data_IF_618448675757
#
_entry.id   IF_618448675757
#
_cell.length_a   1.000
_cell.length_b   1.000
_cell.length_c   1.000
_cell.angle_alpha   90.00
_cell.angle_beta   90.00
_cell.angle_gamma   90.00
#
_symmetry.space_group_name_H-M   'P 1'
#
loop_
_entity.id
_entity.type
_entity.pdbx_description
1 polymer ?
#
# COMPACT_ATOMS: atom_id res chain seq x y z
N UNK A 1 -12.23 3.04 -23.71
CA UNK A 1 -11.32 2.89 -25.23
C UNK A 1 -11.20 2.16 -25.92
N UNK A 2 -10.76 1.27 -26.08
CA UNK A 2 -10.66 0.25 -27.14
C UNK A 2 -11.94 -0.78 -27.10
N UNK A 3 -12.48 -0.90 -26.22
CA UNK A 3 -14.18 -1.23 -27.07
C UNK A 3 -14.93 -0.60 -28.03
N UNK A 4 -14.45 0.81 -28.59
CA UNK A 4 -15.40 1.30 -29.31
C UNK A 4 -14.71 1.07 -30.65
N UNK A 5 -13.54 0.65 -30.49
CA UNK A 5 -12.65 -0.01 -31.73
C UNK A 5 -12.86 -1.43 -32.29
N UNK A 6 -13.07 -2.11 -30.94
CA UNK A 6 -12.81 -4.02 -31.05
C UNK A 6 -13.91 -4.48 -29.64
N UNK A 7 -14.85 -4.87 -30.13
CA UNK A 7 -15.92 -5.44 -28.81
C UNK A 7 -15.18 -6.60 -28.08
N UNK A 8 -14.07 -7.23 -28.57
CA UNK A 8 -13.45 -8.51 -28.24
C UNK A 8 -11.74 -7.92 -27.33
N UNK A 9 -12.30 -6.37 -26.84
CA UNK A 9 -11.41 -6.63 -25.70
C UNK A 9 -11.69 -7.03 -24.45
N UNK A 10 -10.28 -7.56 -23.69
CA UNK A 10 -10.61 -8.35 -22.57
C UNK A 10 -9.48 -7.29 -21.73
N UNK A 11 -9.69 -7.21 -20.78
CA UNK A 11 -8.89 -6.63 -19.57
C UNK A 11 -8.21 -7.81 -18.67
N UNK A 12 -7.14 -8.04 -18.71
CA UNK A 12 -6.64 -8.48 -17.55
C UNK A 12 -5.23 -7.91 -16.51
N UNK A 13 -5.76 -7.89 -15.14
CA UNK A 13 -4.89 -7.49 -14.53
C UNK A 13 -3.54 -7.61 -14.58
N UNK A 14 -2.45 -6.65 -14.04
CA UNK A 14 -1.10 -7.78 -13.29
C UNK A 14 -1.58 -8.29 -12.05
N UNK A 15 -0.67 -8.85 -11.43
CA UNK A 15 -1.25 -10.00 -10.41
C UNK A 15 0.40 -9.74 -9.79
N UNK A 16 0.01 -10.99 -8.42
CA UNK A 16 1.46 -11.14 -7.64
C UNK A 16 1.65 -13.15 -8.06
N UNK A 17 2.93 -13.40 -7.89
CA UNK A 17 2.79 -14.68 -8.01
C UNK A 17 2.73 -15.26 -5.98
N UNK A 18 2.28 -16.04 -6.04
CA UNK A 18 1.51 -17.00 -4.98
C UNK A 18 2.65 -17.63 -4.25
N UNK A 19 3.85 -17.64 -5.41
CA UNK A 19 4.96 -18.76 -4.54
C UNK A 19 5.96 -18.09 -4.11
N UNK A 20 6.18 -16.41 -4.22
CA UNK A 20 7.09 -15.59 -3.76
C UNK A 20 6.38 -14.99 -2.43
N UNK A 21 5.19 -14.30 -2.75
CA UNK A 21 4.03 -13.44 -1.69
C UNK A 21 3.24 -14.17 -1.43
N UNK A 22 3.03 -14.64 0.09
CA UNK A 22 2.36 -15.27 1.00
C UNK A 22 2.25 -14.62 1.89
N UNK A 23 1.29 -14.92 2.75
CA UNK A 23 0.79 -14.06 4.42
C UNK A 23 1.80 -14.82 5.49
N UNK A 24 2.53 -14.28 6.46
CA UNK A 24 2.85 -14.78 7.12
C UNK A 24 2.83 -13.86 8.75
N UNK A 25 2.89 -14.49 9.46
CA UNK A 25 2.79 -13.89 11.19
C UNK A 25 3.61 -13.77 11.64
N UNK A 26 4.70 -12.77 11.48
CA UNK A 26 5.59 -12.43 11.73
C UNK A 26 5.69 -11.60 13.08
N UNK A 27 5.62 -11.43 14.26
CA UNK A 27 5.72 -10.67 15.34
C UNK A 27 6.87 -9.82 15.80
N UNK A 28 6.56 -8.64 15.45
CA UNK A 28 7.61 -7.31 15.66
C UNK A 28 7.87 -6.42 16.51
N UNK A 29 8.87 -6.23 17.21
CA UNK A 29 8.94 -5.41 18.07
C UNK A 29 8.58 -3.39 18.39
N UNK A 30 7.94 -3.35 17.13
CA UNK A 30 7.60 -2.05 16.67
C UNK A 30 6.45 -1.79 15.75
N UNK A 31 5.32 -1.16 15.38
CA UNK A 31 4.32 -1.34 14.45
C UNK A 31 4.95 -0.40 13.70
N UNK A 32 5.31 -1.05 12.27
CA UNK A 32 6.21 -0.51 10.79
C UNK A 32 5.00 -0.40 9.82
N UNK A 33 4.58 0.94 9.43
CA UNK A 33 4.40 1.43 8.25
C UNK A 33 5.30 1.17 7.03
N UNK A 34 5.41 0.24 5.87
CA UNK A 34 6.72 0.34 5.28
C UNK A 34 5.89 0.98 3.73
N UNK A 35 7.02 1.65 3.30
CA UNK A 35 6.89 2.06 1.93
C UNK A 35 7.91 1.66 0.88
N UNK A 36 7.44 1.16 -0.29
CA UNK A 36 8.31 0.66 -1.44
C UNK A 36 8.62 1.15 -2.33
N UNK A 37 9.47 2.48 -2.91
CA UNK A 37 9.13 3.53 -4.63
C UNK A 37 9.32 4.11 -3.99
N UNK A 38 9.58 4.56 -5.67
CA UNK A 38 9.46 6.24 -5.74
C UNK A 38 8.59 6.60 -5.29
N UNK A 39 8.81 8.26 -5.19
CA UNK A 39 7.76 9.39 -4.69
C UNK A 39 7.30 10.18 -5.71
N UNK A 40 8.69 10.53 -6.33
CA UNK A 40 8.83 11.58 -7.70
C UNK A 40 8.51 12.80 -7.59
N UNK A 41 7.48 13.18 -7.02
CA UNK A 41 6.96 14.72 -6.24
C UNK A 41 5.82 14.21 -5.64
N UNK A 42 5.59 15.63 -4.66
CA UNK A 42 4.56 15.99 -3.67
C UNK A 42 2.85 15.96 -4.67
N UNK A 43 3.26 16.60 -5.94
CA UNK A 43 2.42 16.49 -6.84
C UNK A 43 1.81 15.15 -7.34
N UNK A 44 2.37 14.63 -7.18
CA UNK A 44 2.11 13.20 -7.59
C UNK A 44 1.97 12.24 -6.44
N UNK A 45 2.59 11.77 -5.69
CA UNK A 45 2.72 11.23 -4.73
C UNK A 45 2.81 11.70 -3.11
N UNK A 46 1.49 12.09 -2.34
CA UNK A 46 1.77 12.81 -1.54
C UNK A 46 1.26 12.41 -0.10
N UNK A 47 2.29 11.88 0.91
CA UNK A 47 2.02 11.43 2.18
C UNK A 47 1.74 12.42 3.64
N UNK A 48 1.13 13.54 2.76
CA UNK A 48 0.75 14.50 3.93
C UNK A 48 -0.10 14.14 5.00
N UNK A 49 -1.50 13.38 4.20
CA UNK A 49 -2.23 12.89 5.11
C UNK A 49 -1.96 11.85 6.21
N UNK A 50 -1.13 11.13 6.38
CA UNK A 50 -0.25 10.01 6.96
C UNK A 50 0.47 10.79 7.63
N UNK A 51 1.25 11.97 7.25
CA UNK A 51 2.00 13.01 8.35
C UNK A 51 1.07 13.20 9.51
N UNK A 52 0.09 14.07 8.80
CA UNK A 52 -0.99 14.99 9.57
C UNK A 52 -1.78 13.79 11.07
N UNK A 53 -1.78 12.70 10.42
CA UNK A 53 -2.35 11.59 11.74
C UNK A 53 -1.41 11.08 12.11
N UNK A 54 -0.02 11.33 11.84
CA UNK A 54 0.91 10.90 13.15
C UNK A 54 1.09 11.85 13.96
N UNK A 55 0.82 12.85 13.52
CA UNK A 55 1.06 14.36 14.39
C UNK A 55 0.25 14.29 15.43
N UNK A 56 -1.28 14.32 15.05
CA UNK A 56 -2.25 13.95 15.93
C UNK A 56 -2.48 12.88 16.88
N UNK A 57 -1.98 11.95 16.43
CA UNK A 57 -1.84 10.35 17.24
C UNK A 57 -0.60 10.70 18.09
N UNK A 58 0.41 11.61 18.00
CA UNK A 58 0.96 11.74 18.85
C UNK A 58 0.75 12.91 19.70
N UNK A 59 -0.18 13.82 19.72
CA UNK A 59 -0.63 14.84 20.35
C UNK A 59 -1.50 14.10 21.46
N UNK A 60 -2.26 13.24 20.93
CA UNK A 60 -3.15 12.09 22.07
C UNK A 60 -2.40 11.47 22.41
N UNK A 61 -0.91 11.23 22.67
CA UNK A 61 -0.33 9.93 23.48
C UNK A 61 -0.88 8.70 23.30
N UNK A 62 -1.08 8.54 21.49
CA UNK A 62 -1.45 7.10 21.36
C UNK A 62 -0.12 6.43 21.03
N UNK A 63 0.67 7.45 20.33
CA UNK A 63 2.29 6.48 19.89
C UNK A 63 3.35 7.19 20.24
N UNK A 64 4.18 6.66 20.06
CA UNK A 64 5.89 7.21 20.56
C UNK A 64 6.83 6.49 19.46
N UNK A 65 7.47 6.98 18.71
CA UNK A 65 8.94 7.21 17.84
C UNK A 65 9.60 5.16 18.67
N UNK A 66 9.63 5.43 19.85
CA UNK A 66 10.35 3.59 20.11
C UNK A 66 9.43 2.82 19.39
N UNK A 67 7.99 2.89 19.61
CA UNK A 67 7.17 1.57 18.87
C UNK A 67 6.68 1.68 17.59
N UNK A 68 6.59 3.40 17.12
CA UNK A 68 6.10 3.23 16.23
C UNK A 68 6.98 3.60 14.83
N UNK A 69 7.24 3.16 13.82
CA UNK A 69 8.11 3.60 12.80
C UNK A 69 7.01 3.50 11.20
N UNK A 70 7.73 4.53 10.53
CA UNK A 70 7.25 4.71 9.54
C UNK A 70 8.99 4.35 8.51
N UNK A 71 8.70 3.34 7.79
CA UNK A 71 9.94 2.69 7.22
C UNK A 71 10.01 3.19 5.55
N UNK A 72 11.09 3.81 4.81
CA UNK A 72 11.08 3.96 3.80
C UNK A 72 12.12 3.63 2.81
N UNK A 73 11.59 2.36 1.96
CA UNK A 73 12.73 1.57 1.14
C UNK A 73 12.73 2.94 -0.60
N UNK A 74 13.52 3.84 -0.56
CA UNK A 74 13.44 4.78 -1.44
C UNK A 74 14.96 5.16 -2.20
N UNK A 75 14.78 5.94 -3.17
CA UNK A 75 15.63 6.87 -3.96
C UNK A 75 16.20 8.04 -3.06
N UNK A 76 17.31 8.48 -3.19
CA UNK A 76 17.77 9.76 -2.38
C UNK A 76 17.10 11.20 -2.29
N UNK A 77 16.66 11.32 -3.86
CA UNK A 77 16.16 12.35 -4.54
C UNK A 77 14.32 12.24 -3.62
N UNK A 78 13.70 10.76 -3.31
CA UNK A 78 12.23 10.80 -2.76
C UNK A 78 12.59 11.25 -1.20
N UNK A 79 14.02 10.17 -0.60
CA UNK A 79 13.97 10.58 0.66
C UNK A 79 14.07 12.08 1.42
N UNK A 80 15.19 12.68 0.54
CA UNK A 80 15.14 14.32 0.35
C UNK A 80 13.57 14.99 0.89
N UNK A 81 12.87 14.54 -0.34
CA UNK A 81 11.37 15.68 -0.24
C UNK A 81 10.78 14.71 0.82
N UNK A 82 10.92 13.64 1.34
CA UNK A 82 9.88 12.85 2.08
C UNK A 82 10.24 13.38 3.83
N UNK A 83 11.79 13.48 4.24
CA UNK A 83 12.27 13.98 5.08
C UNK A 83 11.58 15.50 5.04
N UNK A 84 12.24 16.77 4.54
CA UNK A 84 11.79 18.07 4.19
C UNK A 84 10.19 17.87 5.02
N UNK A 85 9.73 16.82 4.36
CA UNK A 85 7.84 17.27 4.80
C UNK A 85 7.47 16.53 5.74
N UNK A 86 7.94 15.61 6.47
CA UNK A 86 7.96 14.70 7.76
C UNK A 86 8.58 16.25 8.90
N UNK A 87 9.65 16.61 8.55
CA UNK A 87 9.80 18.25 8.97
C UNK A 87 8.91 18.91 9.27
N UNK A 88 8.18 18.88 8.62
CA UNK A 88 7.32 20.19 8.43
C UNK A 88 6.14 20.23 8.88
N UNK A 89 5.88 18.83 9.34
CA UNK A 89 4.69 17.97 9.89
C UNK A 89 5.20 17.57 11.19
N UNK A 90 6.32 18.05 11.87
CA UNK A 90 6.79 17.62 12.77
C UNK A 90 7.01 16.01 13.33
N UNK A 91 7.06 15.06 12.32
CA UNK A 91 6.93 13.57 12.64
C UNK A 91 8.48 12.89 11.88
N UNK A 92 9.60 13.89 11.83
CA UNK A 92 10.51 13.60 11.24
C UNK A 92 11.67 12.36 12.37
N UNK A 93 11.14 12.06 13.94
CA UNK A 93 11.49 11.07 14.71
C UNK A 93 10.77 9.81 14.65
N UNK A 94 9.67 9.76 13.57
CA UNK A 94 8.87 8.53 12.98
C UNK A 94 9.89 7.85 12.08
N UNK A 95 10.89 8.44 11.33
CA UNK A 95 11.07 8.25 9.97
C UNK A 95 12.54 7.45 9.90
N UNK A 96 12.33 6.00 9.19
CA UNK A 96 13.31 5.40 8.79
C UNK A 96 13.85 5.55 7.67
N UNK A 97 15.07 5.79 6.91
CA UNK A 97 15.01 5.79 5.59
C UNK A 97 16.36 4.70 5.00
N UNK A 98 15.92 4.03 3.57
CA UNK A 98 16.89 2.89 3.74
C UNK A 98 16.65 2.63 2.00
N UNK A 99 17.99 2.38 1.29
CA UNK A 99 17.70 2.47 0.00
C UNK A 99 17.05 1.29 -0.79
N UNK A 100 17.28 0.92 -1.95
CA UNK A 100 16.39 -0.54 -2.94
C UNK A 100 17.04 -1.16 -1.86
N UNK A 101 16.32 -2.21 -1.98
CA UNK A 101 16.82 -4.18 -1.41
C UNK A 101 16.74 -4.85 -2.95
N UNK A 102 17.30 -5.98 -2.51
CA UNK A 102 16.89 -7.16 -3.54
C UNK A 102 15.52 -7.54 -3.20
N UNK A 103 15.09 -7.34 -5.16
CA UNK A 103 13.46 -8.01 -4.93
C UNK A 103 13.11 -9.53 -4.02
N UNK A 104 14.32 -10.37 -3.78
CA UNK A 104 14.50 -11.33 -2.98
C UNK A 104 13.64 -10.97 -1.45
N UNK A 105 14.24 -9.67 -1.07
CA UNK A 105 14.18 -9.94 0.28
C UNK A 105 12.76 -8.82 0.46
N UNK A 106 11.82 -8.04 -0.70
CA UNK A 106 10.97 -7.69 -0.38
C UNK A 106 9.56 -8.18 0.19
N UNK A 107 9.34 -9.75 0.30
CA UNK A 107 8.18 -10.67 0.52
C UNK A 107 8.51 -11.05 2.05
N UNK A 108 9.58 -10.63 2.59
CA UNK A 108 10.07 -10.56 3.98
C UNK A 108 9.85 -9.44 4.49
N UNK A 109 10.02 -8.11 3.93
CA UNK A 109 10.00 -6.85 4.63
C UNK A 109 8.42 -6.47 4.82
N UNK A 110 7.77 -6.74 3.78
CA UNK A 110 6.25 -6.62 3.59
C UNK A 110 5.51 -7.47 4.50
N UNK A 111 6.03 -8.94 4.87
CA UNK A 111 5.56 -9.72 6.23
C UNK A 111 5.67 -8.61 7.85
N UNK A 112 6.75 -8.22 7.58
CA UNK A 112 7.47 -8.01 8.79
C UNK A 112 6.55 -6.38 8.74
N UNK A 113 5.74 -6.00 7.92
CA UNK A 113 5.29 -4.63 8.26
C UNK A 113 4.10 -4.79 8.94
N UNK A 114 3.64 -4.06 9.49
CA UNK A 114 1.91 -3.70 10.02
C UNK A 114 1.05 -3.08 9.20
N UNK A 115 1.45 -2.23 8.45
CA UNK A 115 0.27 -1.48 7.56
C UNK A 115 1.77 -1.30 6.31
N UNK A 116 1.04 -1.54 5.03
CA UNK A 116 1.88 -1.61 3.54
C UNK A 116 0.95 -0.34 3.20
N UNK A 117 2.23 1.27 2.93
CA UNK A 117 1.83 2.41 2.79
C UNK A 117 1.56 2.37 0.74
N UNK A 118 0.66 2.54 0.22
CA UNK A 118 0.04 2.96 -0.88
C UNK A 118 0.11 4.69 -1.20
N UNK A 119 1.29 5.17 -2.44
CA UNK A 119 0.82 6.29 -2.03
C UNK A 119 0.83 6.77 -3.85
N UNK A 120 -0.76 7.14 -4.42
CA UNK A 120 -1.48 7.17 -5.06
C UNK A 120 -0.40 7.90 -6.26
N UNK A 121 -0.32 8.07 -7.48
CA UNK A 121 -0.61 9.19 -8.56
C UNK A 121 -1.14 9.93 -8.62
N UNK A 122 -1.53 11.35 -8.33
CA UNK A 122 -2.24 12.64 -8.48
C UNK A 122 -1.84 12.78 -9.96
N UNK A 123 -3.09 12.93 -10.57
CA UNK A 123 -3.44 13.11 -12.03
C UNK A 123 -4.23 14.75 -11.94
N UNK A 124 -4.14 15.29 -13.26
CA UNK A 124 -5.14 16.63 -13.34
C UNK A 124 -6.20 15.73 -13.58
N UNK A 125 -7.13 15.94 -13.89
CA UNK A 125 -9.27 15.69 -14.48
C UNK A 125 -8.61 15.00 -15.66
N UNK A 126 -7.86 15.45 -16.24
CA UNK A 126 -7.81 14.79 -17.86
C UNK A 126 -6.82 13.64 -17.71
N UNK A 127 -5.70 13.33 -16.65
CA UNK A 127 -5.29 11.84 -16.66
C UNK A 127 -5.58 10.62 -16.21
N UNK A 128 -5.16 9.57 -16.09
CA UNK A 128 -5.42 7.92 -16.39
C UNK A 128 -5.51 8.05 -14.63
N UNK A 129 -6.52 7.06 -13.83
CA UNK A 129 -6.85 7.54 -12.59
C UNK A 129 -6.76 6.08 -12.16
N UNK A 130 -5.92 5.62 -10.78
CA UNK A 130 -6.00 4.30 -10.32
C UNK A 130 -5.32 3.56 -10.99
N UNK A 131 -3.82 3.75 -10.88
CA UNK A 131 -2.79 2.86 -11.12
C UNK A 131 -2.14 2.30 -10.43
N UNK A 132 -2.95 0.38 -10.36
CA UNK A 132 -2.70 -0.88 -10.00
C UNK A 132 -1.18 -0.97 -10.29
N UNK A 133 0.04 -0.33 -9.22
CA UNK A 133 1.63 -0.87 -9.67
C UNK A 133 1.52 -2.32 -8.73
N UNK A 134 2.50 -2.95 -9.66
CA UNK A 134 2.95 -4.39 -9.08
C UNK A 134 2.95 -4.38 -7.87
N UNK A 135 3.74 -3.23 -7.00
CA UNK A 135 3.55 -3.57 -5.54
C UNK A 135 2.48 -3.45 -5.12
N UNK A 136 0.89 -3.01 -5.39
CA UNK A 136 -0.07 -2.99 -5.12
C UNK A 136 -0.57 -4.67 -4.44
N UNK A 137 -0.04 -5.25 -6.02
CA UNK A 137 -0.40 -6.97 -5.94
C UNK A 137 0.24 -7.47 -4.75
N UNK A 138 1.69 -6.98 -4.89
CA UNK A 138 2.35 -8.23 -3.65
C UNK A 138 2.06 -7.43 -2.60
N UNK A 139 1.24 -6.59 -2.35
CA UNK A 139 0.90 -5.99 -1.02
C UNK A 139 -0.69 -6.78 -0.45
N UNK A 140 -1.31 -7.13 -1.74
CA UNK A 140 -2.28 -7.68 -1.54
C UNK A 140 -1.84 -9.37 -1.21
N UNK A 141 -1.29 -9.74 -1.84
CA UNK A 141 -0.71 -11.52 -1.47
C UNK A 141 0.04 -11.57 0.07
N UNK A 142 0.19 -10.55 0.46
CA UNK A 142 0.90 -10.85 1.72
C UNK A 142 -0.11 -10.50 2.84
N UNK A 143 -1.67 -10.31 2.40
CA UNK A 143 -2.59 -10.10 3.44
C UNK A 143 -2.37 -8.91 4.99
N UNK A 144 -1.15 -8.08 4.68
CA UNK A 144 -1.21 -7.07 5.27
C UNK A 144 -1.93 -5.60 5.00
N UNK A 145 -2.38 -4.69 6.32
CA UNK A 145 -3.89 -3.93 5.98
C UNK A 145 -2.94 -2.73 5.23
N UNK A 146 -3.26 -2.26 4.06
CA UNK A 146 -3.05 -1.62 2.94
C UNK A 146 -3.61 -0.27 3.11
N UNK A 147 -2.58 0.96 3.52
CA UNK A 147 -3.06 1.78 3.21
C UNK A 147 -2.83 2.83 2.44
N UNK A 148 -3.83 3.34 1.84
CA UNK A 148 -3.48 4.45 0.28
C UNK A 148 -4.34 5.56 0.41
N UNK A 149 -2.86 6.78 0.64
CA UNK A 149 -3.46 7.48 0.85
C UNK A 149 -3.28 8.50 -0.16
N UNK A 150 -3.76 10.09 -0.47
CA UNK A 150 -4.52 10.91 -0.96
C UNK A 150 -5.12 10.00 -2.27
N UNK A 151 -6.27 9.03 -1.85
CA UNK A 151 -6.97 8.14 -2.78
C UNK A 151 -7.32 9.34 -3.61
N UNK A 152 -7.18 9.03 -4.75
CA UNK A 152 -8.38 10.10 -5.82
C UNK A 152 -9.25 9.12 -6.85
N UNK A 153 -8.92 7.55 -6.97
CA UNK A 153 -8.67 7.09 -7.90
C UNK A 153 -9.98 5.91 -7.83
N UNK A 154 -10.80 5.67 -8.88
CA UNK A 154 -11.68 4.62 -8.35
C UNK A 154 -11.52 3.22 -8.46
N UNK A 155 -10.30 2.86 -9.12
CA UNK A 155 -9.82 1.46 -9.89
C UNK A 155 -9.12 1.05 -8.22
N UNK A 156 -8.21 2.00 -7.72
CA UNK A 156 -7.62 1.62 -6.66
C UNK A 156 -8.30 1.02 -5.37
N UNK A 157 -9.20 2.09 -5.22
CA UNK A 157 -9.91 2.00 -4.20
C UNK A 157 -10.78 1.05 -4.27
N UNK A 158 -11.50 0.82 -5.65
CA UNK A 158 -12.25 -0.41 -5.47
C UNK A 158 -11.64 -1.85 -5.17
N UNK A 159 -10.37 -1.53 -5.77
CA UNK A 159 -9.94 -3.20 -5.32
C UNK A 159 -9.68 -3.22 -3.78
N UNK A 160 -8.62 -1.98 -3.60
CA UNK A 160 -8.82 -2.09 -1.71
C UNK A 160 -10.36 -2.37 -1.13
N UNK A 161 -11.38 -2.08 -1.40
CA UNK A 161 -13.24 -2.02 -0.71
C UNK A 161 -13.52 -3.70 -1.24
N UNK A 162 -13.05 -3.95 -2.66
CA UNK A 162 -13.62 -5.19 -2.81
C UNK A 162 -12.95 -6.20 -2.18
N UNK A 163 -11.35 -6.31 -2.47
CA UNK A 163 -10.69 -7.20 -1.58
C UNK A 163 -10.34 -6.77 -0.02
N UNK A 164 -11.37 -6.65 0.69
CA UNK A 164 -11.12 -5.86 2.21
C UNK A 164 -9.62 -5.48 2.21
N UNK A 165 -8.74 -5.11 1.94
CA UNK A 165 -7.17 -5.56 1.80
C UNK A 165 -6.77 -3.92 2.70
N UNK A 166 -7.97 -3.31 3.20
CA UNK A 166 -7.31 -1.80 3.63
C UNK A 166 -8.02 -0.31 3.53
N UNK A 167 -7.54 0.50 3.56
CA UNK A 167 -8.48 1.78 3.54
C UNK A 167 -7.61 2.77 2.58
N UNK A 168 -8.51 3.18 1.49
CA UNK A 168 -8.30 4.19 0.61
C UNK A 168 -9.00 5.82 1.04
N UNK A 169 -7.51 6.27 1.64
CA UNK A 169 -8.02 7.40 2.53
C UNK A 169 -8.04 8.81 1.86
N UNK A 170 -9.33 10.17 2.08
CA UNK A 170 -9.06 11.24 1.81
C UNK A 170 -9.14 12.01 2.50
N UNK A 171 -9.32 11.65 3.73
CA UNK A 171 -9.16 12.86 5.16
C UNK A 171 -8.29 11.96 6.07
N UNK A 172 -7.83 12.94 7.03
CA UNK A 172 -6.86 12.69 7.75
C UNK A 172 -7.34 11.73 9.30
N UNK A 173 -8.61 12.11 9.61
CA UNK A 173 -9.47 11.10 10.54
C UNK A 173 -9.89 9.89 10.01
N UNK A 174 -9.70 9.64 8.79
CA UNK A 174 -9.70 7.99 8.09
C UNK A 174 -8.58 7.31 8.56
N UNK A 175 -7.30 8.22 8.40
CA UNK A 175 -6.08 8.11 9.00
C UNK A 175 -6.19 7.53 10.02
N UNK A 176 -6.34 8.40 10.57
CA UNK A 176 -6.16 7.92 12.54
C UNK A 176 -6.40 7.15 13.08
N UNK A 177 -8.14 7.09 12.19
CA UNK A 177 -9.09 5.91 12.82
C UNK A 177 -8.38 4.49 12.53
N UNK A 178 -7.74 4.02 10.94
CA UNK A 178 -7.17 3.08 10.62
C UNK A 178 -5.68 2.94 11.38
N UNK A 179 -5.41 4.14 11.21
CA UNK A 179 -3.54 3.84 12.02
C UNK A 179 -3.59 2.92 13.93
N UNK A 180 -4.28 3.75 14.65
CA UNK A 180 -5.28 3.70 15.82
C UNK A 180 -5.39 2.05 16.28
N UNK A 181 -6.32 1.90 15.15
CA UNK A 181 -7.44 0.42 15.00
C UNK A 181 -5.84 -0.69 14.69
N UNK A 182 -5.19 -0.79 13.76
CA UNK A 182 -4.19 -1.56 13.85
C UNK A 182 -2.87 -1.40 14.89
N UNK A 183 -2.51 -0.44 15.34
CA UNK A 183 -1.41 -0.10 16.25
C UNK A 183 -2.29 -0.60 17.55
N UNK A 184 -3.70 -0.87 18.15
CA UNK A 184 -3.84 -1.52 18.80
C UNK A 184 -3.94 -3.14 18.85
N UNK A 185 -4.45 -3.55 17.59
CA UNK A 185 -4.25 -4.77 17.16
C UNK A 185 -2.91 -5.43 17.07
N UNK A 186 -1.77 -4.29 16.79
CA UNK A 186 -0.21 -5.10 17.07
C UNK A 186 0.30 -4.83 18.32
N UNK A 187 -0.38 -4.03 19.69
CA UNK A 187 0.43 -3.90 20.35
C UNK A 187 -0.33 -5.33 21.39
N UNK A 188 -1.66 -5.77 20.87
CA UNK A 188 -2.21 -6.99 21.50
C UNK A 188 -1.01 -8.08 20.86
N UNK A 189 -1.20 -8.74 19.38
CA UNK A 189 -0.84 -10.09 19.14
C UNK A 189 0.50 -9.75 18.25
N UNK A 190 1.39 -8.36 18.16
CA UNK A 190 2.77 -8.10 17.87
C UNK A 190 2.74 -8.11 16.19
N UNK A 191 1.44 -8.39 15.73
CA UNK A 191 1.67 -8.20 13.91
C UNK A 191 0.15 -8.53 13.92
N UNK A 192 -0.21 -7.24 12.87
CA UNK A 192 -1.58 -7.26 11.94
C UNK A 192 -2.14 -8.21 11.07
N UNK A 193 -3.28 -8.20 10.91
CA UNK A 193 -3.98 -8.52 9.71
C UNK A 193 -5.20 -8.06 8.89
N UNK A 194 -5.30 -8.29 7.35
CA UNK A 194 -6.33 -7.39 7.32
C UNK A 194 -7.38 -8.48 6.56
N UNK A 195 -8.38 -8.09 7.07
CA UNK A 195 -9.45 -9.43 6.55
C UNK A 195 -10.08 -9.50 5.10
N UNK A 196 -8.89 -9.61 4.60
CA UNK A 196 -8.84 -10.46 2.91
C UNK A 196 -10.34 -10.86 2.60
N UNK A 197 -10.60 -10.44 1.82
CA UNK A 197 -11.75 -11.68 0.55
C UNK A 197 -10.65 -12.48 -0.13
N UNK A 198 -10.95 -13.33 0.28
CA UNK A 198 -9.74 -14.24 -0.22
C UNK A 198 -9.91 -15.05 -1.93
N UNK A 199 -11.45 -15.06 -1.90
CA UNK A 199 -11.90 -15.38 -3.49
C UNK A 199 -11.52 -13.84 -4.42
N UNK A 200 -11.71 -12.87 -4.21
CA UNK A 200 -11.69 -11.84 -4.52
C UNK A 200 -10.35 -11.65 -4.83
N UNK A 201 -9.09 -11.49 -3.95
CA UNK A 201 -7.96 -11.46 -3.62
C UNK A 201 -7.18 -12.74 -5.03
N UNK A 202 -7.66 -13.83 -5.25
CA UNK A 202 -7.16 -14.94 -5.96
C UNK A 202 -7.53 -14.59 -7.52
N UNK A 203 -8.21 -13.71 -7.69
CA UNK A 203 -8.62 -12.79 -9.31
C UNK A 203 -7.16 -12.43 -9.23
N UNK A 204 -6.36 -11.99 -8.65
CA UNK A 204 -5.17 -10.86 -8.99
C UNK A 204 -3.47 -11.61 -8.79
N UNK A 205 -4.13 -13.00 -8.89
CA UNK A 205 -2.73 -14.04 -8.95
C UNK A 205 -2.28 -13.97 -10.23
N UNK A 206 -1.42 -14.51 -10.71
CA UNK A 206 -0.52 -14.61 -11.92
C UNK A 206 -1.03 -16.02 -12.11
N UNK A 207 -1.40 -16.81 -11.30
CA UNK A 207 -2.40 -18.00 -11.97
C UNK A 207 -3.25 -17.70 -12.36
N UNK A 208 -4.09 -17.24 -11.56
CA UNK A 208 -5.48 -17.05 -12.49
C UNK A 208 -5.44 -16.03 -13.63
N UNK A 209 -4.33 -15.38 -13.66
CA UNK A 209 -4.17 -14.62 -15.04
C UNK A 209 -3.56 -15.35 -15.98
N UNK A 210 -2.90 -16.16 -15.95
CA UNK A 210 -2.89 -17.34 -16.95
C UNK A 210 -3.76 -18.39 -17.37
N UNK A 211 -4.79 -18.73 -16.08
CA UNK A 211 -5.98 -19.43 -16.39
C UNK A 211 -6.44 -18.44 -17.58
N UNK A 212 -7.35 -17.33 -17.12
CA UNK A 212 -7.92 -16.61 -18.13
C UNK A 212 -6.97 -15.87 -19.86
N UNK A 213 -5.93 -16.04 -20.05
CA UNK A 213 -5.15 -16.03 -21.13
C UNK A 213 -5.27 -17.45 -21.71
N UNK A 214 -5.50 -19.07 -21.24
CA UNK A 214 -5.41 -19.62 -21.68
C UNK A 214 -7.12 -19.88 -22.26
N UNK A 215 -7.73 -19.70 -21.36
CA UNK A 215 -9.52 -19.65 -22.11
C UNK A 215 -9.64 -18.24 -22.90
N UNK A 216 -9.24 -17.28 -22.98
CA UNK A 216 -9.30 -16.66 -24.16
C UNK A 216 -8.35 -17.45 -25.75
N UNK A 217 -7.28 -18.27 -25.75
CA UNK A 217 -6.89 -18.54 -26.51
C UNK A 217 -7.59 -19.85 -27.04
N UNK A 218 -8.57 -20.70 -26.50
CA UNK A 218 -9.57 -21.38 -26.73
C UNK A 218 -10.73 -21.08 -27.10
N UNK A 219 -10.97 -19.59 -27.18
CA UNK A 219 -12.17 -19.33 -27.67
C UNK A 219 -12.21 -18.58 -29.26
N UNK A 220 -10.91 -18.55 -29.91
CA UNK A 220 -10.41 -18.74 -30.94
C UNK A 220 -10.47 -19.29 -32.21
#
# INVERSE_FOLDING_TARGET
VLKQYNPNVRLIYNGFDPELFYPQQIKTSRFIITYTGRLLSLAIRNPELLFAAIARLTEDKVIIPETFRVVWYTDQESRSIIRQEAERHGVQSFMDYHEYVPASDIPLILNKSSVLLSLTNKFDTSGPKGFMTTKFFESLAVEKPILCVQSDEAYLAEAIKETHSGLAATRVDEVYDFLKHYYEEWQEKGYTTSPVNRDKLSNYSRKEQASQFAHIFEEI
#
